data_IF_195724391822
#
_entry.id   IF_195724391822
#
_cell.length_a   1.000
_cell.length_b   1.000
_cell.length_c   1.000
_cell.angle_alpha   90.00
_cell.angle_beta   90.00
_cell.angle_gamma   90.00
#
_symmetry.space_group_name_H-M   'P 1'
#
loop_
_entity.id
_entity.type
_entity.pdbx_description
1 polymer ?
#
# COMPACT_ATOMS: atom_id res chain seq x y z
N UNK A 1 -20.86 -18.96 -15.45
CA UNK A 1 -19.77 -18.03 -15.49
C UNK A 1 -18.62 -17.95 -14.51
N UNK A 2 -17.75 -17.84 -15.15
CA UNK A 2 -16.29 -17.92 -13.61
C UNK A 2 -16.53 -16.36 -12.96
N UNK A 3 -16.19 -16.18 -11.97
CA UNK A 3 -16.20 -14.69 -11.04
C UNK A 3 -15.06 -14.09 -11.89
N UNK A 4 -15.62 -12.66 -11.78
CA UNK A 4 -14.90 -11.68 -12.03
C UNK A 4 -13.42 -11.73 -11.57
N UNK A 5 -12.15 -11.61 -12.30
CA UNK A 5 -11.07 -11.91 -11.78
C UNK A 5 -10.43 -10.61 -10.90
N UNK A 6 -10.06 -10.83 -9.87
CA UNK A 6 -10.01 -9.85 -8.92
C UNK A 6 -8.85 -9.29 -9.56
N UNK A 7 -8.79 -8.01 -9.80
CA UNK A 7 -7.52 -6.63 -10.28
C UNK A 7 -6.77 -6.56 -9.39
N UNK A 8 -7.00 -6.45 -7.65
CA UNK A 8 -5.91 -6.96 -6.21
C UNK A 8 -5.64 -8.04 -6.27
N UNK A 9 -4.55 -8.57 -6.11
CA UNK A 9 -4.50 -10.29 -5.75
C UNK A 9 -3.86 -10.16 -4.57
N UNK A 10 -3.05 -9.47 -4.18
CA UNK A 10 -2.42 -9.49 -2.62
C UNK A 10 -1.60 -8.09 -2.30
N UNK A 11 -1.13 -8.39 -0.74
CA UNK A 11 0.31 -7.46 -0.96
C UNK A 11 1.28 -8.41 -0.13
N UNK A 12 2.51 -8.00 -0.61
CA UNK A 12 3.68 -8.75 -0.21
C UNK A 12 4.41 -7.81 0.89
N UNK A 13 5.20 -8.50 1.44
CA UNK A 13 6.16 -7.77 2.24
C UNK A 13 7.68 -7.79 1.29
N UNK A 14 8.14 -6.91 1.47
CA UNK A 14 9.70 -6.61 0.81
C UNK A 14 10.85 -5.63 1.27
N UNK A 15 11.85 -5.94 0.86
CA UNK A 15 12.90 -5.51 1.23
C UNK A 15 13.42 -5.94 2.49
N UNK A 16 13.56 -4.96 3.83
CA UNK A 16 14.55 -5.46 4.82
C UNK A 16 13.30 -6.18 5.86
N UNK A 17 11.61 -5.52 5.33
CA UNK A 17 10.76 -6.02 6.48
C UNK A 17 10.67 -7.72 5.79
N UNK A 18 10.52 -7.93 4.85
CA UNK A 18 10.52 -9.27 4.37
C UNK A 18 11.64 -10.23 4.82
N UNK A 19 13.10 -9.76 5.17
CA UNK A 19 14.14 -10.24 5.36
C UNK A 19 14.46 -10.46 7.31
N UNK A 20 13.11 -9.88 7.92
CA UNK A 20 12.86 -9.76 9.43
C UNK A 20 14.88 -9.19 9.78
N UNK A 21 14.89 -7.99 8.96
CA UNK A 21 16.28 -7.48 9.16
C UNK A 21 16.09 -5.88 9.74
N UNK A 22 14.95 -5.41 10.12
CA UNK A 22 14.62 -4.68 11.02
C UNK A 22 15.31 -4.14 12.10
N UNK A 23 16.04 -2.85 12.31
CA UNK A 23 16.44 -2.43 12.90
C UNK A 23 16.00 -1.00 14.32
N UNK A 24 16.46 -0.88 15.44
CA UNK A 24 15.61 0.10 16.01
C UNK A 24 16.06 0.99 15.73
N UNK A 25 15.04 1.90 15.33
CA UNK A 25 15.29 2.98 14.73
C UNK A 25 14.47 2.63 13.11
N UNK A 26 14.75 1.92 12.65
CA UNK A 26 14.15 1.70 10.69
C UNK A 26 12.60 2.09 10.96
N UNK A 27 11.80 3.36 10.37
CA UNK A 27 10.56 3.52 10.42
C UNK A 27 10.25 3.38 8.83
N UNK A 28 10.98 2.85 7.88
CA UNK A 28 10.30 3.17 6.14
C UNK A 28 10.37 1.48 6.26
N UNK A 29 9.28 1.17 5.60
CA UNK A 29 9.29 -0.36 5.49
C UNK A 29 8.68 -0.14 3.87
N UNK A 30 8.65 -1.28 2.97
CA UNK A 30 8.49 -1.56 1.82
C UNK A 30 7.13 -2.40 1.36
N UNK A 31 5.82 -2.65 1.01
CA UNK A 31 4.99 -3.46 0.49
C UNK A 31 5.43 -3.55 -1.20
N UNK A 32 4.88 -4.50 -1.76
CA UNK A 32 4.53 -4.57 -2.92
C UNK A 32 3.31 -5.20 -3.25
N UNK A 33 2.25 -4.51 -4.18
CA UNK A 33 0.75 -4.52 -4.07
C UNK A 33 0.59 -5.32 -5.69
N UNK A 34 0.28 -6.65 -5.43
CA UNK A 34 0.38 -7.60 -6.85
C UNK A 34 -1.05 -7.23 -7.97
N UNK A 35 -0.77 -6.96 -9.01
CA UNK A 35 -1.72 -6.84 -10.10
C UNK A 35 -2.19 -7.61 -10.59
N UNK A 36 -3.48 -8.26 -11.06
CA UNK A 36 -3.70 -9.18 -12.12
C UNK A 36 -3.63 -9.06 -13.58
N UNK A 37 -3.31 -7.67 -13.69
CA UNK A 37 -2.94 -7.01 -15.29
C UNK A 37 -1.98 -6.03 -14.72
N UNK A 38 -1.45 -5.18 -15.80
CA UNK A 38 -0.03 -4.31 -15.79
C UNK A 38 -0.92 -3.31 -15.05
N UNK A 39 -0.23 -2.76 -13.88
CA UNK A 39 -0.74 -1.57 -13.30
C UNK A 39 -0.83 -0.20 -13.89
N UNK A 40 -1.81 0.83 -13.58
CA UNK A 40 -1.96 1.76 -14.45
C UNK A 40 -2.08 3.15 -13.57
N UNK A 41 -2.09 4.13 -13.96
CA UNK A 41 -1.64 5.42 -13.22
C UNK A 41 -3.39 5.61 -12.62
N UNK A 42 -4.35 5.06 -13.55
CA UNK A 42 -5.76 5.48 -12.85
C UNK A 42 -6.02 4.50 -11.94
N UNK A 43 -5.43 3.17 -11.68
CA UNK A 43 -5.76 2.48 -10.86
C UNK A 43 -5.12 2.62 -9.54
N UNK A 44 -4.14 3.52 -9.67
CA UNK A 44 -2.81 4.22 -8.81
C UNK A 44 -3.58 4.96 -7.90
N UNK A 45 -4.20 5.97 -8.63
CA UNK A 45 -5.10 7.00 -8.69
C UNK A 45 -6.29 6.93 -7.74
N UNK A 46 -7.29 5.62 -8.02
CA UNK A 46 -7.98 4.99 -7.58
C UNK A 46 -7.82 4.65 -5.95
N UNK A 47 -6.44 3.73 -6.18
CA UNK A 47 -6.38 3.05 -4.62
C UNK A 47 -5.83 4.09 -3.67
N UNK A 48 -5.23 5.24 -3.95
CA UNK A 48 -4.57 6.44 -3.23
C UNK A 48 -6.15 7.06 -2.46
N UNK A 49 -6.87 6.92 -3.48
CA UNK A 49 -8.29 8.16 -3.32
C UNK A 49 -8.81 7.03 -2.44
N UNK A 50 -8.89 5.59 -1.91
CA UNK A 50 -9.76 4.65 -1.61
C UNK A 50 -9.29 4.14 -0.44
N UNK A 51 -8.05 4.54 -0.31
CA UNK A 51 -7.20 3.84 0.81
C UNK A 51 -7.26 4.42 2.33
N UNK A 52 -7.59 5.94 2.55
CA UNK A 52 -7.46 6.79 3.29
C UNK A 52 -8.68 6.22 4.23
N UNK A 53 -9.86 5.84 3.31
CA UNK A 53 -11.26 5.38 4.16
C UNK A 53 -11.05 4.08 4.54
N UNK A 54 -10.65 3.10 3.69
CA UNK A 54 -10.15 1.65 4.77
C UNK A 54 -9.27 1.83 5.85
N UNK A 55 -8.36 2.47 5.55
CA UNK A 55 -7.63 2.75 7.28
C UNK A 55 -8.35 3.24 8.28
N UNK A 56 -9.71 3.95 7.78
CA UNK A 56 -10.59 4.29 9.20
C UNK A 56 -11.51 3.24 9.48
N UNK A 57 -11.64 2.16 8.77
CA UNK A 57 -12.22 0.72 9.04
C UNK A 57 -11.23 -0.19 9.60
N UNK A 58 -10.40 0.13 10.25
CA UNK A 58 -9.12 -0.64 10.78
C UNK A 58 -8.34 -0.09 11.96
N UNK A 59 -8.59 1.08 12.01
CA UNK A 59 -7.48 1.42 12.92
C UNK A 59 -8.08 2.49 13.19
N UNK A 60 -8.15 3.74 14.77
CA UNK A 60 -8.28 5.14 14.66
C UNK A 60 -7.33 5.70 14.35
N UNK A 61 -6.46 5.75 14.38
CA UNK A 61 -5.07 5.92 13.95
C UNK A 61 -4.77 7.42 12.92
N UNK A 62 -4.27 8.47 12.60
CA UNK A 62 -3.77 9.23 11.51
C UNK A 62 -2.94 8.70 10.74
N UNK A 63 -3.44 8.50 9.46
CA UNK A 63 -2.60 8.11 7.94
C UNK A 63 -2.78 9.10 7.31
N UNK A 64 -1.38 9.73 6.72
CA UNK A 64 -1.68 10.30 5.15
C UNK A 64 -1.37 9.26 4.54
N UNK A 65 -2.03 9.73 3.28
CA UNK A 65 -1.87 8.69 2.17
C UNK A 65 -1.51 9.39 0.84
N UNK A 66 -0.62 9.68 0.74
CA UNK A 66 0.12 10.41 -1.18
C UNK A 66 0.71 9.37 -1.95
N UNK A 67 0.62 9.74 -3.19
CA UNK A 67 1.06 9.22 -4.34
C UNK A 67 2.03 9.34 -4.90
N UNK A 68 3.06 9.14 -5.48
CA UNK A 68 4.75 9.74 -5.92
C UNK A 68 4.86 9.67 -7.24
N UNK A 69 5.63 10.28 -8.15
CA UNK A 69 5.81 10.36 -9.67
C UNK A 69 6.43 8.97 -10.19
N UNK A 70 6.63 7.88 -9.37
CA UNK A 70 7.13 6.95 -9.69
C UNK A 70 6.17 5.88 -8.92
N UNK A 71 4.53 6.00 -9.10
CA UNK A 71 3.47 5.00 -9.02
C UNK A 71 3.65 4.25 -7.64
N UNK A 72 4.15 5.04 -7.08
CA UNK A 72 4.32 4.78 -5.12
C UNK A 72 3.04 5.07 -4.78
N UNK A 73 2.70 4.37 -3.84
CA UNK A 73 1.50 4.87 -2.79
C UNK A 73 2.35 5.04 -1.57
N UNK A 74 2.60 6.07 -0.62
CA UNK A 74 2.87 6.39 0.37
C UNK A 74 1.91 6.60 1.74
N UNK A 75 2.24 5.79 2.54
CA UNK A 75 1.37 5.65 3.90
C UNK A 75 2.26 6.62 5.04
N UNK A 76 1.98 7.27 5.69
CA UNK A 76 2.82 8.00 6.68
C UNK A 76 1.87 8.30 7.77
N UNK A 77 2.40 7.80 9.22
CA UNK A 77 1.86 8.17 10.59
C UNK A 77 1.72 9.47 10.85
N UNK A 78 0.90 10.12 11.41
CA UNK A 78 0.48 11.49 11.62
C UNK A 78 1.07 11.54 12.83
N UNK A 79 1.72 10.37 13.53
CA UNK A 79 2.18 10.44 14.86
C UNK A 79 4.04 9.69 14.56
N UNK A 80 5.12 10.53 15.65
CA UNK A 80 6.20 10.26 15.66
C UNK A 80 7.10 8.83 16.13
#
# INVERSE_FOLDING_TARGET
VAPPARVLKGVMRVGILAKGLLLRGDRNVRLALLCSKKPTHSLLRRIAQQLPRQLQMVTEDEYEVSSDPEANIVISSCEE
#
